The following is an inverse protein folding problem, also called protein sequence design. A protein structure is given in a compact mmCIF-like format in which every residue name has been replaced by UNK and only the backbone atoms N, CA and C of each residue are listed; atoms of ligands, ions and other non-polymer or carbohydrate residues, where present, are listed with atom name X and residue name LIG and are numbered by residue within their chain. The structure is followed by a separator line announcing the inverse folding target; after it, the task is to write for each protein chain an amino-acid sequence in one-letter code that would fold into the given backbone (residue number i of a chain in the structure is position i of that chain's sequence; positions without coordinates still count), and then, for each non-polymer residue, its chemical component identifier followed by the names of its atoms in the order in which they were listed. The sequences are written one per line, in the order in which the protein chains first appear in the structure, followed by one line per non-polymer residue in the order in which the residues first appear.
data_IF_151370585721
#
_entry.id   IF_151370585721
#
_cell.length_a   1.000
_cell.length_b   1.000
_cell.length_c   1.000
_cell.angle_alpha   90.00
_cell.angle_beta   90.00
_cell.angle_gamma   90.00
#
_symmetry.space_group_name_H-M   'P 1'
#
loop_
_entity.id
_entity.type
_entity.pdbx_description
1 polymer ?
#
# COMPACT_ATOMS: atom_id res chain seq x y z
N UNK A 1 8.94 38.79 -15.28
CA UNK A 1 9.49 39.58 -14.46
C UNK A 1 10.12 38.32 -13.07
N UNK A 2 11.05 37.82 -12.98
CA UNK A 2 11.16 36.27 -12.55
C UNK A 2 11.62 37.08 -10.93
N UNK A 3 10.70 35.83 -10.33
CA UNK A 3 10.92 36.42 -8.72
C UNK A 3 12.69 35.69 -8.27
N UNK A 4 13.36 37.21 -7.58
CA UNK A 4 14.81 36.76 -6.77
C UNK A 4 14.55 36.04 -5.85
N UNK A 5 15.40 34.62 -5.83
CA UNK A 5 15.49 34.15 -4.38
C UNK A 5 16.88 34.37 -4.14
N UNK A 6 16.95 34.43 -2.16
CA UNK A 6 18.03 34.94 -2.11
C UNK A 6 18.20 33.43 -1.08
N UNK A 7 19.62 33.31 -0.71
CA UNK A 7 19.63 32.61 -0.36
C UNK A 7 20.98 33.10 0.98
N UNK A 8 20.92 32.45 2.21
CA UNK A 8 21.35 33.59 3.09
C UNK A 8 22.90 31.86 3.69
N UNK A 9 23.62 32.28 3.12
CA UNK A 9 25.21 31.27 3.54
C UNK A 9 25.65 31.05 4.84
N UNK A 10 25.02 32.43 5.71
CA UNK A 10 25.30 32.37 7.36
C UNK A 10 27.09 32.07 7.47
N UNK A 11 27.52 32.71 6.22
CA UNK A 11 29.13 33.40 6.53
C UNK A 11 29.35 35.20 6.47
N UNK A 12 30.27 35.31 7.44
CA UNK A 12 30.52 36.52 8.37
C UNK A 12 31.70 37.07 7.64
N UNK A 13 31.66 38.17 7.66
CA UNK A 13 32.95 39.04 7.37
C UNK A 13 33.13 39.68 8.97
N UNK A 14 34.72 39.25 9.32
CA UNK A 14 34.97 40.03 10.63
C UNK A 14 35.73 41.64 10.54
N UNK A 15 35.47 42.58 11.22
CA UNK A 15 36.47 43.38 11.23
C UNK A 15 37.74 43.29 10.85
N UNK A 16 38.34 43.95 9.76
CA UNK A 16 40.16 43.90 9.19
C UNK A 16 40.75 44.84 10.28
N UNK A 17 41.02 44.23 11.65
CA UNK A 17 42.63 45.05 12.43
C UNK A 17 43.68 44.36 12.33
N UNK A 18 43.70 43.05 11.46
CA UNK A 18 44.97 42.69 12.08
C UNK A 18 45.56 41.85 10.36
N UNK A 19 46.50 41.73 10.14
CA UNK A 19 46.55 40.97 8.80
C UNK A 19 46.02 39.25 9.03
N UNK A 20 45.83 38.81 9.92
CA UNK A 20 45.25 37.59 10.11
C UNK A 20 43.26 37.94 10.62
N UNK A 21 42.90 39.03 10.59
CA UNK A 21 41.75 39.04 10.11
C UNK A 21 41.23 39.63 8.39
N UNK A 22 42.21 39.96 8.33
CA UNK A 22 41.94 39.91 6.77
C UNK A 22 42.33 38.50 6.06
N UNK A 23 43.27 37.70 6.14
CA UNK A 23 43.50 36.33 5.51
C UNK A 23 42.31 35.33 5.88
N UNK A 24 41.36 35.50 7.47
CA UNK A 24 40.20 34.74 7.65
C UNK A 24 39.35 35.31 6.81
N UNK A 25 38.92 37.26 6.23
CA UNK A 25 37.95 37.08 5.44
C UNK A 25 38.06 36.63 4.24
N UNK A 26 39.60 36.79 3.32
CA UNK A 26 39.86 35.95 2.51
C UNK A 26 39.10 34.66 1.92
N UNK A 27 39.80 34.03 3.00
CA UNK A 27 38.87 32.56 3.07
C UNK A 27 37.62 32.39 3.20
N UNK A 28 36.66 32.94 3.76
CA UNK A 28 35.22 33.24 3.70
C UNK A 28 34.95 33.94 2.68
N UNK A 29 35.22 34.82 1.85
CA UNK A 29 35.05 35.43 0.45
C UNK A 29 35.20 34.08 -0.72
N UNK A 30 36.31 33.63 -0.45
CA UNK A 30 36.59 32.38 -1.36
C UNK A 30 35.68 31.40 -1.45
N UNK A 31 35.41 31.11 0.12
CA UNK A 31 34.38 29.66 0.12
C UNK A 31 33.20 30.46 -0.55
N UNK A 32 32.81 31.89 0.24
CA UNK A 32 31.50 32.66 -0.35
C UNK A 32 31.06 32.44 -2.36
N UNK A 33 32.39 32.67 -3.00
CA UNK A 33 32.54 32.69 -3.99
C UNK A 33 32.16 30.92 -4.73
N UNK A 34 33.08 30.32 -4.07
CA UNK A 34 32.85 29.13 -4.81
C UNK A 34 31.21 28.40 -4.42
N UNK A 35 30.89 28.97 -3.63
CA UNK A 35 29.07 28.45 -3.19
C UNK A 35 28.72 29.11 -4.30
N UNK A 36 28.81 30.50 -4.84
CA UNK A 36 28.24 30.85 -5.90
C UNK A 36 27.64 30.30 -7.43
N UNK A 37 29.52 30.06 -7.65
CA UNK A 37 29.52 29.53 -9.08
C UNK A 37 29.23 27.89 -8.98
N UNK A 38 28.93 26.98 -7.59
CA UNK A 38 27.82 25.90 -7.55
C UNK A 38 26.71 26.14 -7.86
N UNK A 39 26.42 27.30 -6.81
CA UNK A 39 24.93 27.25 -7.61
C UNK A 39 24.38 28.29 -8.89
N UNK A 40 25.35 28.60 -9.35
CA UNK A 40 24.86 29.61 -11.35
C UNK A 40 24.77 27.81 -11.90
N UNK A 41 25.96 27.17 -11.59
CA UNK A 41 25.81 25.73 -11.95
C UNK A 41 24.50 25.25 -11.84
N UNK A 42 24.14 24.73 -11.07
CA UNK A 42 23.18 24.15 -10.63
C UNK A 42 21.53 25.05 -10.98
N UNK A 43 21.83 26.23 -11.20
CA UNK A 43 20.75 26.51 -11.56
C UNK A 43 20.49 26.96 -13.22
N UNK A 44 22.02 26.65 -14.20
CA UNK A 44 22.05 26.54 -15.45
C UNK A 44 21.92 24.99 -15.74
N UNK A 45 22.27 24.03 -14.81
CA UNK A 45 21.46 22.80 -15.04
C UNK A 45 20.11 22.80 -14.68
N UNK A 46 19.22 23.30 -13.74
CA UNK A 46 18.08 23.22 -13.49
C UNK A 46 17.10 24.12 -14.71
N UNK A 47 17.77 24.75 -15.38
CA UNK A 47 17.28 25.91 -16.80
C UNK A 47 17.40 25.28 -17.77
N UNK A 48 18.54 24.02 -18.43
CA UNK A 48 18.83 23.39 -19.78
C UNK A 48 17.95 21.76 -19.07
N UNK A 49 17.88 21.40 -17.90
CA UNK A 49 17.55 20.07 -18.01
C UNK A 49 18.29 18.90 -17.21
N UNK A 50 19.52 19.59 -16.88
CA UNK A 50 20.37 18.64 -16.65
C UNK A 50 20.28 17.63 -15.54
N UNK A 51 19.90 17.25 -15.08
CA UNK A 51 19.78 16.46 -13.69
C UNK A 51 20.68 16.60 -12.63
N UNK A 52 20.50 17.26 -11.39
CA UNK A 52 21.19 17.50 -10.00
C UNK A 52 21.86 15.97 -9.71
N UNK A 53 22.89 15.87 -9.92
CA UNK A 53 24.17 14.69 -10.04
C UNK A 53 23.82 13.86 -8.25
N UNK A 54 24.04 15.43 -7.45
CA UNK A 54 23.35 14.42 -5.93
C UNK A 54 22.53 13.93 -5.93
N UNK A 55 21.25 14.78 -6.26
CA UNK A 55 19.80 14.19 -6.33
C UNK A 55 19.58 12.62 -6.67
N UNK A 56 20.11 12.88 -7.95
CA UNK A 56 19.51 11.71 -8.64
C UNK A 56 20.25 10.27 -8.54
N UNK A 57 21.43 10.36 -7.69
CA UNK A 57 22.28 9.52 -7.02
C UNK A 57 21.11 8.73 -5.62
N UNK A 58 20.34 9.02 -5.25
CA UNK A 58 19.75 8.66 -4.43
C UNK A 58 18.79 7.09 -4.71
N UNK A 59 19.12 5.95 -3.67
CA UNK A 59 19.01 4.75 -4.01
C UNK A 59 17.56 4.64 -4.12
N UNK A 60 16.67 4.05 -4.95
CA UNK A 60 15.32 4.01 -5.17
C UNK A 60 15.17 2.68 -4.20
N UNK A 61 15.63 2.41 -3.79
CA UNK A 61 15.20 1.10 -3.03
C UNK A 61 14.83 1.57 -1.46
N UNK A 62 16.08 2.24 -0.60
CA UNK A 62 16.11 3.38 0.36
C UNK A 62 15.08 3.86 0.25
N UNK A 63 14.08 4.45 -0.82
CA UNK A 63 13.61 5.93 -0.90
C UNK A 63 11.96 4.91 -0.99
N UNK A 64 11.73 3.93 -1.35
CA UNK A 64 10.95 2.96 -1.38
C UNK A 64 10.27 2.56 -0.21
N UNK A 65 11.70 1.76 0.44
CA UNK A 65 11.62 1.40 2.19
C UNK A 65 11.16 2.48 2.82
N UNK A 66 11.69 3.49 2.87
CA UNK A 66 11.11 4.91 3.69
C UNK A 66 9.62 5.27 3.15
N UNK A 67 9.18 5.19 2.29
CA UNK A 67 7.67 5.02 2.06
C UNK A 67 6.70 3.91 2.58
N UNK A 68 7.43 2.92 2.43
CA UNK A 68 7.09 1.51 2.94
C UNK A 68 6.39 2.15 4.51
N UNK A 69 7.64 2.51 5.35
CA UNK A 69 7.87 2.52 6.88
C UNK A 69 6.90 3.66 6.99
N UNK A 70 6.52 4.89 6.57
CA UNK A 70 5.66 6.15 6.99
C UNK A 70 3.96 5.05 6.24
N UNK A 71 3.72 4.68 5.44
CA UNK A 71 1.95 4.27 5.17
C UNK A 71 2.60 3.20 6.58
N UNK A 72 3.05 2.40 6.98
CA UNK A 72 2.77 0.98 8.10
C UNK A 72 2.35 2.44 9.41
N UNK A 73 2.90 3.53 9.83
CA UNK A 73 2.80 4.22 10.43
C UNK A 73 1.61 4.95 10.66
N UNK A 74 1.39 5.31 8.87
CA UNK A 74 0.00 5.67 9.44
C UNK A 74 -1.29 4.36 8.98
N UNK A 75 -0.91 3.38 9.22
CA UNK A 75 -2.27 2.20 9.49
C UNK A 75 -2.40 1.80 8.42
N UNK A 76 -1.58 1.79 7.06
CA UNK A 76 -1.61 1.54 5.89
C UNK A 76 -0.93 0.24 5.76
N UNK A 77 -0.57 -1.13 6.89
CA UNK A 77 -0.07 -1.88 6.66
C UNK A 77 0.03 -3.18 5.45
N UNK A 78 -1.07 -2.56 4.29
CA UNK A 78 -1.25 -3.77 2.98
C UNK A 78 -0.37 -3.15 2.26
N UNK A 79 -0.68 -1.53 1.79
CA UNK A 79 0.30 -1.09 1.18
C UNK A 79 1.62 -1.15 1.27
N UNK A 80 2.36 -0.98 2.59
CA UNK A 80 3.56 -1.35 3.21
C UNK A 80 4.43 -2.38 2.90
N UNK A 81 3.01 -3.67 2.97
CA UNK A 81 3.72 -4.81 2.85
C UNK A 81 3.72 -5.26 0.75
N UNK A 82 3.22 -4.12 0.46
CA UNK A 82 3.45 -4.24 -1.56
C UNK A 82 4.45 -3.54 -1.65
N UNK A 83 4.81 -2.51 -0.80
CA UNK A 83 5.99 -1.63 -1.24
C UNK A 83 6.90 -2.53 -1.01
N UNK A 84 7.26 -3.09 0.39
CA UNK A 84 8.31 -4.19 0.47
C UNK A 84 8.69 -5.60 0.01
N UNK A 85 7.60 -5.57 -0.86
CA UNK A 85 7.29 -7.18 -2.19
C UNK A 85 8.01 -6.50 -3.38
N UNK A 86 7.53 -5.29 -3.57
CA UNK A 86 8.16 -4.61 -4.73
C UNK A 86 9.82 -3.67 -4.22
N UNK A 87 10.34 -3.95 -3.41
CA UNK A 87 11.89 -3.32 -3.29
C UNK A 87 12.44 -5.16 -3.49
N UNK A 88 11.60 -6.01 -2.64
CA UNK A 88 12.40 -7.22 -3.04
C UNK A 88 12.34 -8.03 -4.50
N UNK A 89 11.70 -7.46 -5.08
CA UNK A 89 11.65 -7.59 -6.64
C UNK A 89 12.91 -7.07 -7.33
N UNK A 90 13.02 -6.21 -6.88
CA UNK A 90 13.78 -4.78 -7.30
C UNK A 90 15.05 -4.89 -7.00
N UNK A 91 15.24 -5.81 -6.18
CA UNK A 91 16.76 -6.26 -5.25
C UNK A 91 17.12 -7.75 -6.25
N UNK A 92 16.31 -8.20 -6.81
CA UNK A 92 16.36 -9.37 -7.12
C UNK A 92 16.39 -8.97 -8.58
N UNK A 93 16.15 -7.99 -8.80
CA UNK A 93 16.23 -7.85 -10.57
C UNK A 93 17.36 -7.26 -11.19
N UNK A 94 17.92 -6.21 -10.28
CA UNK A 94 18.88 -5.71 -10.36
C UNK A 94 20.01 -4.83 -9.13
N UNK A 95 19.65 -5.47 -8.16
CA UNK A 95 20.85 -5.97 -6.63
C UNK A 95 20.06 -4.38 -5.89
N UNK A 96 21.10 -4.59 -4.91
CA UNK A 96 20.89 -3.94 -3.70
C UNK A 96 21.05 -2.32 -4.04
N UNK A 97 21.16 -1.69 -5.26
CA UNK A 97 21.42 -0.15 -4.93
C UNK A 97 20.86 -0.11 -6.71
N UNK A 98 20.00 1.01 -6.49
CA UNK A 98 19.63 1.64 -8.43
C UNK A 98 19.17 3.19 -7.83
N UNK A 99 20.23 3.81 -8.65
CA UNK A 99 20.04 5.02 -8.65
C UNK A 99 18.74 5.61 -8.93
N UNK A 100 17.86 6.35 -9.13
CA UNK A 100 16.78 7.65 -9.51
C UNK A 100 17.17 7.84 -11.00
N UNK A 101 18.85 8.34 -11.60
CA UNK A 101 19.31 8.59 -12.65
C UNK A 101 19.04 6.63 -13.93
N UNK A 102 19.17 6.07 -13.24
CA UNK A 102 19.15 4.62 -13.89
C UNK A 102 17.97 4.15 -14.56
N UNK A 103 16.82 4.69 -13.49
CA UNK A 103 15.65 4.17 -13.50
C UNK A 103 14.73 5.11 -15.17
N UNK A 104 14.70 4.45 -16.52
CA UNK A 104 14.69 5.09 -17.86
C UNK A 104 13.26 4.41 -18.26
N UNK A 105 13.36 4.58 -19.00
CA UNK A 105 12.13 3.85 -19.76
C UNK A 105 12.42 2.10 -20.58
N UNK A 106 13.67 2.41 -20.49
CA UNK A 106 13.79 0.88 -20.84
C UNK A 106 14.01 -0.10 -19.42
N UNK A 107 14.31 0.81 -18.64
CA UNK A 107 14.24 0.03 -17.24
C UNK A 107 12.89 -0.41 -17.05
N UNK A 108 11.71 0.52 -16.92
CA UNK A 108 10.66 0.36 -16.55
C UNK A 108 10.04 -1.02 -17.26
N UNK A 109 10.20 -1.16 -18.65
CA UNK A 109 10.51 -2.33 -19.76
C UNK A 109 10.95 -3.51 -18.84
N UNK A 110 11.85 -3.74 -18.97
CA UNK A 110 12.69 -4.53 -18.58
C UNK A 110 12.42 -5.57 -17.42
N UNK A 111 12.30 -4.34 -16.30
CA UNK A 111 11.63 -4.83 -15.03
C UNK A 111 9.83 -5.15 -15.44
N UNK A 112 9.35 -4.58 -15.80
CA UNK A 112 7.51 -5.53 -15.98
C UNK A 112 8.11 -6.61 -16.80
N UNK A 113 8.46 -6.95 -17.78
CA UNK A 113 9.03 -8.33 -18.36
C UNK A 113 9.42 -9.09 -17.43
N UNK A 114 10.75 -8.72 -16.52
CA UNK A 114 11.01 -9.80 -15.33
C UNK A 114 10.03 -9.86 -14.34
N UNK A 115 9.05 -9.37 -13.97
CA UNK A 115 7.94 -9.20 -13.12
C UNK A 115 6.76 -10.36 -13.61
N UNK A 116 6.66 -10.58 -14.80
CA UNK A 116 6.00 -11.47 -15.75
C UNK A 116 6.69 -12.59 -15.47
N UNK A 117 7.90 -12.94 -15.13
CA UNK A 117 8.43 -13.87 -15.18
C UNK A 117 8.69 -14.47 -13.51
N UNK A 118 8.95 -13.65 -13.12
CA UNK A 118 8.55 -13.87 -11.64
C UNK A 118 7.99 -14.84 -10.65
N UNK A 119 8.39 -15.90 -10.21
CA UNK A 119 7.71 -17.03 -9.54
C UNK A 119 7.13 -16.53 -8.61
N UNK A 120 5.98 -16.85 -8.20
CA UNK A 120 5.32 -16.54 -6.84
C UNK A 120 6.23 -17.38 -5.61
N UNK A 121 6.32 -16.09 -4.78
CA UNK A 121 6.78 -16.28 -3.28
C UNK A 121 5.70 -17.03 -2.91
N UNK A 122 6.68 -18.22 -1.46
CA UNK A 122 5.71 -18.82 -0.53
C UNK A 122 5.70 -17.45 0.40
N UNK A 123 4.07 -18.35 1.06
CA UNK A 123 3.92 -17.41 2.61
C UNK A 123 4.98 -17.18 3.38
N UNK A 124 6.34 -18.10 3.01
CA UNK A 124 7.19 -17.64 3.99
C UNK A 124 8.20 -17.15 3.50
N UNK A 125 8.43 -16.50 1.98
CA UNK A 125 9.33 -16.02 1.22
C UNK A 125 10.50 -17.18 0.43
N UNK A 126 9.90 -18.26 0.74
CA UNK A 126 10.74 -18.93 -0.22
C UNK A 126 9.91 -19.23 -1.33
N UNK A 127 10.75 -18.86 -3.00
CA UNK A 127 10.17 -19.06 -4.00
C UNK A 127 9.53 -20.29 -4.25
N UNK A 128 8.07 -20.31 -4.26
CA UNK A 128 7.14 -21.64 -4.67
C UNK A 128 7.83 -22.07 -6.54
N UNK A 129 8.05 -23.16 -6.54
CA UNK A 129 8.30 -23.98 -7.88
C UNK A 129 7.14 -24.02 -8.47
N UNK A 130 6.52 -23.06 -9.50
CA UNK A 130 5.64 -23.95 -10.12
C UNK A 130 4.08 -22.11 -9.91
N UNK A 131 4.09 -21.39 -10.56
CA UNK A 131 3.07 -20.61 -11.11
C UNK A 131 3.78 -19.12 -11.02
N UNK A 132 3.78 -18.44 -11.99
CA UNK A 132 4.30 -16.81 -12.49
C UNK A 132 3.47 -15.87 -12.11
N UNK A 133 3.96 -14.83 -11.10
CA UNK A 133 3.09 -13.57 -10.96
C UNK A 133 1.56 -13.03 -11.24
N UNK A 134 0.80 -13.15 -10.96
CA UNK A 134 -0.72 -12.50 -11.57
C UNK A 134 -0.49 -11.17 -12.41
N UNK A 135 -1.09 -11.07 -13.47
CA UNK A 135 -1.28 -9.83 -14.04
C UNK A 135 -1.64 -9.17 -12.79
N UNK A 136 -2.13 -9.06 -12.33
CA UNK A 136 -2.59 -8.24 -11.34
C UNK A 136 -1.73 -7.68 -10.13
N UNK A 137 -1.18 -8.52 -9.59
CA UNK A 137 0.08 -8.94 -9.11
C UNK A 137 1.15 -7.41 -9.96
N UNK A 138 1.75 -7.96 -11.15
CA UNK A 138 2.64 -7.47 -11.96
C UNK A 138 2.16 -6.22 -11.84
N UNK A 139 0.84 -5.36 -11.94
CA UNK A 139 -0.04 -3.95 -12.15
C UNK A 139 -0.19 -3.42 -10.38
N UNK A 140 -0.07 -4.12 -9.86
CA UNK A 140 0.44 -3.89 -8.19
C UNK A 140 1.91 -3.01 -8.07
N UNK A 141 3.04 -4.00 -8.67
CA UNK A 141 3.96 -3.80 -7.99
C UNK A 141 4.68 -2.48 -9.20
N UNK A 142 4.12 -2.37 -10.08
CA UNK A 142 4.83 -1.28 -11.27
C UNK A 142 3.79 -0.34 -10.98
N UNK A 143 2.64 -0.39 -10.27
CA UNK A 143 2.09 0.91 -9.35
C UNK A 143 3.20 1.46 -8.26
N UNK A 144 3.12 0.44 -8.06
CA UNK A 144 3.86 1.13 -6.22
C UNK A 144 4.88 1.49 -6.90
N UNK A 145 5.95 0.95 -7.88
CA UNK A 145 7.60 1.99 -8.36
C UNK A 145 6.94 2.99 -9.47
N UNK A 146 5.81 3.35 -9.92
CA UNK A 146 5.10 4.52 -10.47
C UNK A 146 4.73 5.40 -9.40
N UNK A 147 4.42 5.67 -8.25
CA UNK A 147 4.02 6.26 -7.40
C UNK A 147 5.38 6.84 -6.86
N UNK A 148 6.29 5.70 -6.51
CA UNK A 148 7.34 6.57 -5.85
C UNK A 148 8.12 7.20 -6.84
N UNK A 149 8.43 7.01 -8.01
CA UNK A 149 9.03 7.67 -9.39
C UNK A 149 8.28 9.06 -9.70
N UNK A 150 6.82 9.10 -9.46
CA UNK A 150 6.14 10.11 -9.36
C UNK A 150 5.90 11.08 -8.20
N UNK A 151 6.43 10.15 -6.62
CA UNK A 151 6.67 11.37 -5.67
C UNK A 151 8.35 12.26 -6.05
N UNK A 152 9.15 10.80 -6.19
CA UNK A 152 10.26 11.58 -6.20
C UNK A 152 10.67 12.94 -7.69
N UNK A 153 9.89 12.70 -8.61
CA UNK A 153 9.67 14.00 -9.44
C UNK A 153 9.15 14.91 -9.19
N UNK A 154 7.61 14.82 -8.22
CA UNK A 154 7.49 16.27 -7.31
C UNK A 154 8.41 16.75 -6.36
N UNK A 155 9.52 16.10 -5.95
CA UNK A 155 10.12 16.30 -4.84
C UNK A 155 11.34 16.79 -5.60
N UNK A 156 11.50 16.98 -6.98
CA UNK A 156 13.06 17.34 -7.22
C UNK A 156 13.98 16.31 -7.33
N UNK A 157 14.02 15.26 -7.44
CA UNK A 157 14.71 14.03 -7.19
C UNK A 157 15.64 13.76 -8.34
N UNK A 158 14.42 13.59 -9.15
CA UNK A 158 14.64 13.57 -11.23
C UNK A 158 13.83 14.63 -11.63
N UNK A 159 14.46 15.22 -12.52
CA UNK A 159 13.52 16.42 -13.81
C UNK A 159 13.07 15.69 -14.51
N UNK A 160 13.14 14.48 -15.49
CA UNK A 160 12.37 13.69 -16.27
C UNK A 160 11.51 12.72 -15.47
N UNK A 161 10.29 12.05 -15.84
CA UNK A 161 9.68 11.26 -15.25
C UNK A 161 9.12 10.52 -16.42
N UNK A 162 9.83 9.06 -16.03
CA UNK A 162 10.10 8.03 -17.55
C UNK A 162 8.82 6.98 -17.26
N UNK A 163 7.91 7.14 -16.21
CA UNK A 163 6.62 6.69 -16.57
C UNK A 163 5.60 7.26 -17.42
N UNK A 164 5.83 8.25 -17.68
CA UNK A 164 5.05 9.03 -18.58
C UNK A 164 5.44 8.65 -19.80
N UNK A 165 6.53 8.43 -20.60
CA UNK A 165 7.12 7.99 -21.44
C UNK A 165 6.82 6.37 -21.99
N UNK A 166 6.52 5.70 -21.09
CA UNK A 166 6.74 4.36 -20.85
C UNK A 166 4.80 3.86 -21.13
N UNK A 167 4.77 2.74 -21.74
CA UNK A 167 3.09 2.64 -22.11
C UNK A 167 3.06 1.10 -21.60
N UNK A 168 2.96 1.21 -20.18
CA UNK A 168 2.83 -0.34 -19.35
C UNK A 168 1.52 -0.91 -20.25
N UNK A 169 -0.15 -0.15 -20.21
CA UNK A 169 -1.16 -1.10 -21.01
C UNK A 169 -0.47 -2.05 -21.61
N UNK A 170 0.53 -1.31 -23.11
CA UNK A 170 0.54 -1.93 -24.15
C UNK A 170 1.20 -3.86 -24.08
N UNK A 171 1.66 -3.90 -22.80
CA UNK A 171 2.46 -4.81 -22.07
C UNK A 171 2.02 -6.11 -21.11
N UNK A 172 1.13 -5.30 -20.53
CA UNK A 172 0.03 -6.00 -19.03
C UNK A 172 -1.06 -5.35 -19.14
N UNK A 173 -1.93 -6.41 -20.17
CA UNK A 173 -3.36 -6.53 -19.76
C UNK A 173 -3.62 -6.73 -18.10
N UNK A 174 -4.40 -5.81 -17.44
CA UNK A 174 -5.47 -6.26 -16.16
C UNK A 174 -6.74 -6.91 -16.62
N UNK A 175 -6.31 -8.63 -16.03
CA UNK A 175 -7.50 -9.53 -16.03
C UNK A 175 -8.58 -8.89 -15.44
N UNK A 176 -9.82 -9.03 -15.51
CA UNK A 176 -11.06 -8.88 -14.90
C UNK A 176 -11.23 -9.93 -14.22
N UNK A 177 -11.16 -9.75 -12.69
CA UNK A 177 -11.53 -10.53 -11.49
C UNK A 177 -12.48 -11.45 -11.86
N UNK A 178 -12.91 -12.29 -12.13
CA UNK A 178 -14.23 -13.15 -11.77
C UNK A 178 -14.69 -13.53 -10.45
N UNK A 179 -15.34 -12.46 -10.12
CA UNK A 179 -15.66 -13.70 -8.45
C UNK A 179 -16.77 -14.23 -8.61
N UNK A 180 -16.48 -15.09 -8.00
CA UNK A 180 -17.61 -16.45 -7.95
C UNK A 180 -18.80 -15.60 -6.25
N UNK A 181 -19.61 -16.03 -6.70
CA UNK A 181 -20.66 -15.76 -5.29
C UNK A 181 -21.24 -17.17 -4.99
N UNK A 182 -21.68 -17.50 -3.93
CA UNK A 182 -22.83 -18.57 -3.15
C UNK A 182 -23.81 -18.25 -4.01
N UNK A 183 -24.62 -19.24 -4.78
CA UNK A 183 -26.24 -19.25 -4.93
C UNK A 183 -27.04 -19.05 -3.82
N UNK A 184 -27.87 -19.21 -3.66
CA UNK A 184 -29.12 -19.37 -2.50
C UNK A 184 -29.00 -20.86 -1.97
N UNK A 185 -29.03 -21.65 -3.04
CA UNK A 185 -29.37 -23.23 -2.82
C UNK A 185 -27.75 -23.66 -2.04
N UNK A 186 -26.58 -22.92 -2.63
CA UNK A 186 -25.45 -22.88 -2.12
C UNK A 186 -25.03 -22.85 -0.28
N UNK A 187 -25.94 -21.52 -0.46
CA UNK A 187 -26.06 -20.87 0.80
C UNK A 187 -26.84 -21.57 1.84
N UNK A 188 -27.88 -22.04 1.26
CA UNK A 188 -28.87 -23.65 2.06
C UNK A 188 -28.11 -24.56 2.38
N UNK A 189 -27.00 -25.05 1.26
CA UNK A 189 -26.14 -26.14 1.65
C UNK A 189 -25.10 -26.02 2.42
N UNK A 190 -24.33 -25.01 2.64
CA UNK A 190 -23.57 -24.12 3.64
C UNK A 190 -24.38 -24.11 4.92
N UNK A 191 -25.27 -23.42 5.40
CA UNK A 191 -26.17 -23.45 6.11
C UNK A 191 -26.83 -25.09 7.26
N UNK A 192 -27.00 -25.64 6.09
CA UNK A 192 -27.32 -27.24 6.98
C UNK A 192 -25.86 -28.39 6.92
N UNK A 193 -24.51 -27.62 6.41
CA UNK A 193 -23.15 -28.38 6.87
C UNK A 193 -22.79 -28.12 8.26
N UNK A 194 -22.36 -28.85 9.04
CA UNK A 194 -21.62 -28.44 10.25
C UNK A 194 -20.19 -27.99 9.49
N UNK A 195 -19.95 -26.48 10.61
CA UNK A 195 -18.99 -25.84 10.35
C UNK A 195 -17.60 -26.26 11.54
N UNK A 196 -16.55 -26.69 11.31
CA UNK A 196 -15.59 -26.37 12.61
C UNK A 196 -15.37 -25.72 13.20
N UNK A 197 -15.98 -24.50 13.05
CA UNK A 197 -15.90 -23.04 14.10
C UNK A 197 -17.29 -22.53 14.27
N UNK A 198 -18.02 -22.92 14.69
CA UNK A 198 -19.52 -21.94 14.53
C UNK A 198 -19.26 -20.30 14.59
N UNK A 199 -18.43 -20.05 15.21
CA UNK A 199 -18.29 -18.28 15.26
C UNK A 199 -17.58 -17.90 13.61
N UNK A 200 -17.20 -18.58 12.93
CA UNK A 200 -16.44 -18.18 11.65
C UNK A 200 -17.76 -18.25 10.78
N UNK A 201 -18.77 -19.65 10.83
CA UNK A 201 -19.75 -20.08 10.50
C UNK A 201 -21.09 -19.07 10.49
N UNK A 202 -21.31 -18.55 11.99
CA UNK A 202 -22.19 -17.43 12.04
C UNK A 202 -21.65 -16.14 11.32
N UNK A 203 -20.36 -15.67 11.67
CA UNK A 203 -20.30 -14.57 11.33
C UNK A 203 -20.00 -14.10 9.49
N UNK A 204 -19.78 -15.53 8.98
CA UNK A 204 -20.01 -15.25 7.37
C UNK A 204 -21.62 -15.07 6.95
N UNK A 205 -22.40 -15.78 7.66
CA UNK A 205 -23.21 -16.24 7.14
C UNK A 205 -24.08 -14.70 7.21
N UNK A 206 -23.84 -13.82 8.28
CA UNK A 206 -23.95 -12.83 8.81
C UNK A 206 -24.09 -11.50 7.82
N UNK A 207 -22.64 -11.82 7.25
CA UNK A 207 -21.74 -11.33 6.29
C UNK A 207 -22.53 -11.04 5.39
N UNK A 208 -22.71 -12.51 4.60
CA UNK A 208 -23.75 -12.98 3.55
C UNK A 208 -25.05 -12.07 3.10
N UNK A 209 -25.38 -11.81 4.52
CA UNK A 209 -27.04 -11.10 4.85
C UNK A 209 -27.02 -9.67 5.18
N UNK A 210 -26.00 -9.19 4.91
CA UNK A 210 -26.00 -7.52 5.38
C UNK A 210 -24.91 -7.01 4.75
N UNK A 211 -24.43 -7.60 3.92
CA UNK A 211 -23.32 -7.32 3.05
C UNK A 211 -21.61 -6.29 3.66
N UNK A 212 -21.69 -6.53 5.25
CA UNK A 212 -20.61 -5.87 5.85
C UNK A 212 -19.20 -6.71 5.29
N UNK A 213 -18.56 -5.85 5.38
CA UNK A 213 -17.02 -6.06 5.07
C UNK A 213 -16.45 -7.06 6.35
N UNK A 214 -15.52 -8.02 6.17
CA UNK A 214 -14.85 -8.98 7.20
C UNK A 214 -14.20 -8.34 8.32
N UNK A 215 -13.47 -6.45 7.90
CA UNK A 215 -12.80 -5.71 8.67
C UNK A 215 -13.86 -5.13 9.48
N UNK A 216 -14.81 -4.61 9.04
CA UNK A 216 -16.34 -4.42 10.17
C UNK A 216 -17.16 -5.23 10.74
N UNK A 217 -17.18 -6.40 9.99
CA UNK A 217 -17.38 -7.69 11.01
C UNK A 217 -16.27 -8.05 12.55
N UNK A 218 -15.21 -7.81 12.40
CA UNK A 218 -14.13 -8.10 13.25
C UNK A 218 -14.15 -7.22 14.67
N UNK A 219 -14.88 -6.29 14.01
CA UNK A 219 -14.93 -4.99 14.70
C UNK A 219 -16.31 -4.54 15.81
N UNK A 220 -17.33 -5.15 15.03
CA UNK A 220 -18.79 -4.96 15.17
C UNK A 220 -19.07 -5.77 16.75
N UNK A 221 -19.64 -4.52 17.86
CA UNK A 221 -19.52 -4.61 18.82
C UNK A 221 -20.90 -4.54 19.09
N UNK A 222 -21.34 -5.27 20.42
CA UNK A 222 -22.99 -5.07 21.13
C UNK A 222 -23.54 -3.76 20.91
N UNK A 223 -23.00 -2.80 21.25
CA UNK A 223 -23.09 -1.21 21.44
C UNK A 223 -23.28 -0.91 19.92
N UNK A 224 -22.85 -1.10 19.07
CA UNK A 224 -22.98 -0.86 18.00
C UNK A 224 -24.22 -1.61 16.97
N UNK A 225 -25.40 -2.62 17.90
CA UNK A 225 -26.52 -2.68 17.66
C UNK A 225 -27.66 -1.87 18.11
N UNK A 226 -28.10 -0.81 17.90
CA UNK A 226 -29.49 -0.27 18.14
C UNK A 226 -30.16 -0.77 18.23
N UNK A 227 -31.46 -0.64 18.74
CA UNK A 227 -32.92 -1.00 19.40
C UNK A 227 -34.00 0.18 18.90
N UNK A 228 -34.85 0.10 18.36
CA UNK A 228 -36.10 0.83 18.04
C UNK A 228 -36.88 0.47 17.57
N UNK A 229 -37.81 0.08 18.19
CA UNK A 229 -39.78 0.17 17.57
C UNK A 229 -39.61 -1.05 16.87
N UNK A 230 -39.23 -2.18 17.67
CA UNK A 230 -39.10 -3.49 16.97
C UNK A 230 -38.22 -3.58 15.87
N UNK A 231 -37.27 -3.10 15.68
CA UNK A 231 -36.41 -3.18 14.26
C UNK A 231 -35.05 -2.74 15.09
N UNK A 232 -33.83 -4.22 14.32
CA UNK A 232 -32.45 -3.80 14.72
C UNK A 232 -31.31 -2.80 13.48
N UNK A 233 -31.07 -2.27 13.64
CA UNK A 233 -29.76 -1.36 13.01
C UNK A 233 -28.72 -1.80 13.39
N UNK A 234 -27.38 -1.67 12.71
CA UNK A 234 -26.00 -1.17 12.58
C UNK A 234 -25.78 0.10 13.04
N UNK A 235 -24.97 0.70 13.50
CA UNK A 235 -24.55 1.92 13.80
C UNK A 235 -22.96 1.90 13.62
N UNK A 236 -22.10 2.02 12.72
CA UNK A 236 -20.67 1.85 12.69
C UNK A 236 -19.65 3.12 12.13
N UNK A 237 -18.81 3.47 12.57
CA UNK A 237 -18.03 3.84 10.99
C UNK A 237 -17.14 2.57 10.59
N UNK A 238 -17.22 2.66 9.41
CA UNK A 238 -16.41 1.84 8.63
C UNK A 238 -15.34 1.95 8.42
N UNK A 239 -14.55 0.57 8.25
CA UNK A 239 -13.16 0.52 8.34
C UNK A 239 -12.44 0.75 7.10
N UNK A 240 -12.81 0.62 5.67
CA UNK A 240 -12.01 1.13 5.19
C UNK A 240 -12.39 2.27 4.66
N UNK A 241 -13.38 2.98 4.66
CA UNK A 241 -14.01 3.79 3.92
C UNK A 241 -14.07 4.88 5.08
N UNK A 242 -13.84 4.91 6.49
CA UNK A 242 -14.01 5.95 7.23
C UNK A 242 -15.46 6.34 7.28
N UNK A 243 -16.31 6.22 6.75
CA UNK A 243 -17.62 6.52 6.57
C UNK A 243 -18.47 5.70 7.85
N UNK A 244 -19.79 6.85 8.18
CA UNK A 244 -20.30 6.05 8.83
C UNK A 244 -21.58 5.56 8.28
N UNK A 245 -22.08 4.45 8.80
CA UNK A 245 -22.78 3.25 8.31
C UNK A 245 -24.14 2.96 9.32
N UNK A 246 -25.60 3.29 8.43
CA UNK A 246 -26.52 3.03 8.82
C UNK A 246 -27.24 1.94 8.74
N UNK A 247 -27.50 0.51 8.90
CA UNK A 247 -27.99 -0.59 8.32
C UNK A 247 -28.64 -1.12 8.79
N UNK A 248 -29.95 -1.01 8.39
CA UNK A 248 -30.91 -2.24 9.19
C UNK A 248 -31.01 -3.55 9.16
N UNK A 249 -31.10 -4.33 9.83
CA UNK A 249 -30.53 -5.99 9.87
C UNK A 249 -31.88 -6.57 10.19
N UNK A 250 -32.18 -7.21 8.79
CA UNK A 250 -33.37 -8.40 8.12
C UNK A 250 -33.55 -9.75 9.37
N UNK A 251 -34.51 -10.10 9.86
CA UNK A 251 -34.62 -10.88 11.17
C UNK A 251 -33.57 -12.07 10.65
N UNK A 252 -33.75 -12.66 9.32
CA UNK A 252 -32.93 -13.44 8.96
C UNK A 252 -31.41 -13.39 8.92
N UNK A 253 -30.84 -11.76 9.11
CA UNK A 253 -29.33 -11.84 9.56
C UNK A 253 -29.32 -12.17 11.04
N UNK A 254 -30.47 -11.52 11.74
CA UNK A 254 -30.06 -11.55 13.36
C UNK A 254 -30.33 -13.14 13.88
N UNK A 255 -30.30 -14.49 13.21
CA UNK A 255 -30.91 -15.31 13.43
C UNK A 255 -28.98 -16.05 13.29
N UNK A 256 -28.37 -15.27 12.83
CA UNK A 256 -26.65 -15.42 13.01
C UNK A 256 -26.13 -14.65 14.17
N UNK A 257 -26.33 -13.90 14.96
CA UNK A 257 -25.70 -13.42 16.12
C UNK A 257 -25.95 -14.25 17.36
N UNK A 258 -24.50 -14.17 17.38
CA UNK A 258 -24.26 -15.54 18.94
C UNK A 258 -25.21 -15.27 19.81
N UNK A 259 -25.84 -15.85 20.70
CA UNK A 259 -25.95 -14.94 21.96
C UNK A 259 -25.39 -14.65 22.75
N UNK A 260 -25.53 -13.31 23.49
CA UNK A 260 -25.00 -12.40 23.41
C UNK A 260 -24.59 -12.83 25.22
N UNK A 261 -25.00 -13.60 26.19
CA UNK A 261 -24.88 -14.22 27.18
C UNK A 261 -24.75 -12.55 28.19
N UNK A 262 -23.15 -12.93 29.05
CA UNK A 262 -22.72 -11.99 29.59
C UNK A 262 -21.80 -11.43 28.98
N UNK A 263 -21.72 -10.99 27.43
CA UNK A 263 -21.18 -9.75 27.09
C UNK A 263 -21.43 -8.96 27.32
N UNK A 264 -20.62 -7.81 27.26
CA UNK A 264 -20.17 -6.14 27.55
C UNK A 264 -20.72 -5.43 25.98
N UNK A 265 -21.20 -4.46 26.51
CA UNK A 265 -21.63 -3.16 25.43
C UNK A 265 -20.79 -2.86 23.99
N UNK A 266 -19.26 -3.09 25.32
CA UNK A 266 -17.72 -2.97 24.46
C UNK A 266 -17.17 -4.29 23.94
N UNK A 267 -18.15 -5.49 24.14
CA UNK A 267 -17.26 -7.14 23.45
C UNK A 267 -17.80 -7.14 21.99
N UNK A 268 -16.85 -7.27 21.50
CA UNK A 268 -16.51 -7.74 19.67
C UNK A 268 -18.23 -9.00 19.91
N UNK A 269 -19.14 -8.75 18.87
CA UNK A 269 -20.28 -9.52 18.78
C UNK A 269 -19.59 -11.28 17.92
N UNK A 270 -18.79 -10.80 16.97
CA UNK A 270 -17.65 -11.95 16.45
C UNK A 270 -16.30 -11.82 16.74
N UNK A 271 -15.38 -12.68 17.56
CA UNK A 271 -14.64 -12.73 18.02
C UNK A 271 -13.33 -13.81 17.04
N UNK A 272 -13.19 -13.35 15.97
CA UNK A 272 -12.62 -14.24 14.69
C UNK A 272 -11.26 -14.03 15.13
N UNK A 273 -10.75 -15.42 15.14
CA UNK A 273 -9.19 -15.73 15.30
C UNK A 273 -8.56 -15.04 13.98
N UNK A 274 -7.04 -15.17 13.77
CA UNK A 274 -6.46 -14.73 12.82
C UNK A 274 -6.89 -15.06 11.74
N UNK A 275 -6.96 -14.02 10.06
CA UNK A 275 -7.36 -14.56 9.09
C UNK A 275 -6.82 -15.50 8.51
N UNK A 276 -6.16 -15.62 8.07
CA UNK A 276 -5.69 -17.09 8.02
C UNK A 276 -6.17 -18.46 8.22
N UNK A 277 -6.60 -18.55 9.45
CA UNK A 277 -7.94 -19.42 10.41
C UNK A 277 -8.98 -19.50 9.82
N UNK A 278 -9.65 -18.43 9.73
CA UNK A 278 -10.84 -17.83 9.08
C UNK A 278 -11.10 -18.53 7.90
N UNK A 279 -9.63 -18.16 6.93
CA UNK A 279 -9.92 -18.24 5.47
C UNK A 279 -9.80 -19.59 5.26
N UNK A 280 -9.08 -20.22 5.86
CA UNK A 280 -8.32 -22.02 5.97
C UNK A 280 -10.10 -22.75 5.89
N UNK A 281 -10.40 -22.36 7.12
CA UNK A 281 -12.08 -22.93 7.95
C UNK A 281 -12.95 -23.13 6.98
N UNK A 282 -13.35 -21.69 6.17
CA UNK A 282 -14.32 -21.00 5.84
C UNK A 282 -13.96 -22.34 3.80
N UNK A 283 -12.48 -22.46 3.31
CA UNK A 283 -12.77 -23.35 2.37
C UNK A 283 -12.67 -24.60 2.62
N UNK A 284 -12.02 -24.64 4.08
CA UNK A 284 -13.00 -26.33 4.23
C UNK A 284 -13.88 -26.65 4.68
N UNK A 285 -14.85 -25.92 4.92
CA UNK A 285 -16.25 -25.64 5.53
C UNK A 285 -17.02 -25.94 4.15
N UNK A 286 -16.91 -24.77 2.95
CA UNK A 286 -17.31 -25.23 1.56
C UNK A 286 -17.39 -26.46 0.87
N UNK A 287 -15.41 -27.36 0.78
CA UNK A 287 -15.26 -28.52 0.77
C UNK A 287 -16.65 -29.22 1.30
N UNK A 288 -16.59 -29.49 2.48
CA UNK A 288 -17.15 -30.27 3.05
C UNK A 288 -19.10 -30.20 2.53
N UNK A 289 -19.10 -29.60 2.17
CA UNK A 289 -20.39 -28.95 1.45
C UNK A 289 -20.55 -29.18 0.52
N UNK A 290 -19.64 -29.91 -0.80
CA UNK A 290 -19.27 -30.10 -1.88
C UNK A 290 -19.31 -29.01 -2.66
N UNK A 291 -19.37 -27.70 -1.87
CA UNK A 291 -18.82 -26.52 -3.11
C UNK A 291 -17.71 -26.05 -3.42
N UNK A 292 -17.43 -26.41 -4.97
CA UNK A 292 -16.16 -26.10 -5.43
C UNK A 292 -15.45 -24.95 -5.71
N UNK A 293 -16.46 -23.59 -5.47
CA UNK A 293 -16.64 -22.17 -5.56
C UNK A 293 -15.34 -21.94 -4.39
N UNK A 294 -14.74 -21.11 -4.76
CA UNK A 294 -13.71 -20.59 -4.00
C UNK A 294 -14.35 -18.99 -2.88
N UNK A 295 -14.78 -19.35 -2.09
CA UNK A 295 -15.53 -18.35 -0.95
C UNK A 295 -14.58 -18.16 0.15
N UNK A 296 -15.29 -16.97 0.41
CA UNK A 296 -14.68 -16.11 0.94
C UNK A 296 -15.49 -14.26 1.43
N UNK A 297 -15.19 -13.58 2.56
CA UNK A 297 -15.75 -12.77 2.93
C UNK A 297 -15.81 -11.88 2.23
N UNK A 298 -15.16 -12.00 0.70
CA UNK A 298 -15.56 -10.62 0.15
C UNK A 298 -16.20 -11.30 -1.58
#
# INVERSE_FOLDING_TARGET
GGKRKYEFLKLYLIPERTREDKAKNEVTLALAKAIQSKRIVEVQNDAHGFQNTNKSRVNLLDYLENIGKQSAEQGSRNYARTVLNTVRALKLFRGDYIAFRDVDKEFLSEFTDYLRQMPKASKYGVLKTGGRLSANSVVSYYGTLRTAINRAYKEGIITVNPTKEFDFASKVRQEPSRREYLTIDELKTLINTECRHEIVKRAFLFSCLCGLRVSDIRKLRWCDLQRSGGRVRIEITMQKTKEPLYLPISDEALKWLPERGEANDSDYIFPLTHEGTVNDTLQHWAKVAGITKHISFH
#
